data_IF_662957064538
#
_entry.id   IF_662957064538
#
_cell.length_a   1.000
_cell.length_b   1.000
_cell.length_c   1.000
_cell.angle_alpha   90.00
_cell.angle_beta   90.00
_cell.angle_gamma   90.00
#
_symmetry.space_group_name_H-M   'P 1'
#
loop_
_entity.id
_entity.type
_entity.pdbx_description
1 polymer ?
#
# COMPACT_ATOMS: atom_id res chain seq x y z
N UNK A 1 4.82 -5.40 19.15
CA UNK A 1 5.56 -4.00 18.47
C UNK A 1 4.48 -2.97 18.51
N UNK A 2 4.33 -1.58 19.00
CA UNK A 2 2.91 -0.69 18.72
C UNK A 2 4.05 -0.24 17.45
N UNK A 3 2.64 -0.11 16.51
CA UNK A 3 2.82 0.82 15.02
C UNK A 3 3.56 2.11 15.48
N UNK A 4 3.13 2.98 16.42
CA UNK A 4 2.95 4.04 16.90
C UNK A 4 4.81 4.56 17.37
N UNK A 5 5.19 3.69 17.59
CA UNK A 5 6.77 3.44 18.29
C UNK A 5 7.74 3.42 17.11
N UNK A 6 7.50 2.92 16.39
CA UNK A 6 8.57 2.62 15.01
C UNK A 6 8.04 3.53 13.67
N UNK A 7 7.01 4.32 13.68
CA UNK A 7 6.17 5.75 13.39
C UNK A 7 7.59 6.58 13.42
N UNK A 8 7.33 6.64 14.83
CA UNK A 8 7.97 7.93 15.63
C UNK A 8 9.38 7.82 15.55
N UNK A 9 9.95 6.56 15.62
CA UNK A 9 11.66 6.13 15.40
C UNK A 9 11.56 6.65 14.20
N UNK A 10 10.85 6.17 12.74
CA UNK A 10 11.13 6.56 11.72
C UNK A 10 11.04 7.68 11.18
N UNK A 11 9.83 8.78 11.49
CA UNK A 11 9.50 10.22 11.38
C UNK A 11 11.13 11.29 12.15
N UNK A 12 11.37 10.83 13.10
CA UNK A 12 13.06 11.19 13.45
C UNK A 12 13.92 10.91 12.90
N UNK A 13 14.11 9.66 12.47
CA UNK A 13 15.02 9.85 11.46
C UNK A 13 15.06 9.87 9.95
N UNK A 14 14.15 10.40 9.44
CA UNK A 14 13.94 10.19 8.04
C UNK A 14 15.14 11.61 7.62
N UNK A 15 14.91 12.37 8.44
CA UNK A 15 15.67 13.96 7.40
C UNK A 15 16.80 13.36 7.05
N UNK A 16 17.74 12.79 7.93
CA UNK A 16 19.00 13.20 7.90
C UNK A 16 19.64 12.33 6.55
N UNK A 17 18.97 11.21 6.17
CA UNK A 17 18.83 9.68 4.99
C UNK A 17 18.31 9.69 3.92
N UNK A 18 17.57 10.71 3.77
CA UNK A 18 16.62 10.57 2.81
C UNK A 18 17.35 12.39 2.22
N UNK A 19 18.16 12.65 1.91
CA UNK A 19 18.85 13.21 0.79
C UNK A 19 19.44 12.31 -0.31
N UNK A 20 19.50 12.72 -1.22
CA UNK A 20 19.85 12.36 -2.83
C UNK A 20 20.77 11.29 -1.93
N UNK A 21 19.70 9.49 -2.91
CA UNK A 21 18.81 9.60 -4.32
C UNK A 21 17.86 9.61 -4.55
N UNK A 22 17.13 9.60 -3.03
CA UNK A 22 15.31 9.34 -2.85
C UNK A 22 14.66 10.57 -3.48
N UNK A 23 15.40 11.65 -2.72
CA UNK A 23 14.19 12.87 -3.06
C UNK A 23 15.10 14.19 -3.27
N UNK A 24 14.97 14.80 -4.46
CA UNK A 24 15.95 15.48 -4.67
C UNK A 24 16.75 16.66 -3.94
N UNK A 25 17.92 17.32 -3.84
CA UNK A 25 18.68 18.28 -2.80
C UNK A 25 17.08 18.99 -2.56
N UNK A 26 16.47 19.25 -2.90
CA UNK A 26 15.18 19.99 -2.51
C UNK A 26 14.55 19.32 -1.70
N UNK A 27 14.02 18.57 -0.38
CA UNK A 27 13.05 17.85 -0.07
C UNK A 27 12.23 18.61 0.72
N UNK A 28 11.01 18.82 0.67
CA UNK A 28 9.95 19.53 1.39
C UNK A 28 9.40 18.79 2.63
N UNK A 29 8.88 19.89 3.80
CA UNK A 29 7.93 18.90 4.70
C UNK A 29 6.72 18.18 4.36
N UNK A 30 6.08 18.67 3.21
CA UNK A 30 5.51 17.62 2.53
C UNK A 30 5.79 16.27 2.09
N UNK A 31 6.92 16.21 0.89
CA UNK A 31 7.62 15.14 0.57
C UNK A 31 7.38 14.44 2.20
N UNK A 32 8.27 14.11 3.23
CA UNK A 32 8.46 14.07 4.59
C UNK A 32 6.95 13.47 4.80
N UNK A 33 5.94 14.04 5.06
CA UNK A 33 4.58 13.62 5.09
C UNK A 33 4.03 12.44 4.97
N UNK A 34 4.22 12.46 2.75
CA UNK A 34 3.50 11.13 2.28
C UNK A 34 4.69 10.23 2.37
N UNK A 35 6.35 10.74 2.39
CA UNK A 35 7.04 9.36 2.94
C UNK A 35 6.56 8.81 3.94
N UNK A 36 5.78 9.59 5.00
CA UNK A 36 5.57 8.60 6.31
C UNK A 36 4.35 7.94 6.21
N UNK A 37 3.61 8.74 5.34
CA UNK A 37 2.04 7.92 5.01
C UNK A 37 1.91 6.85 4.54
N UNK A 38 2.79 6.89 3.49
CA UNK A 38 3.14 5.82 2.85
C UNK A 38 3.98 4.36 3.59
N UNK A 39 4.61 4.75 4.54
CA UNK A 39 5.53 3.78 5.06
C UNK A 39 4.08 3.32 6.30
N UNK A 40 3.19 4.62 6.97
CA UNK A 40 2.66 3.38 7.67
C UNK A 40 1.25 2.69 7.38
N UNK A 41 1.09 3.07 5.90
CA UNK A 41 -0.11 2.03 4.83
C UNK A 41 0.83 0.47 5.31
N UNK A 42 2.04 0.56 4.79
CA UNK A 42 2.99 -0.44 4.84
C UNK A 42 3.41 -1.11 5.80
N UNK A 43 3.22 -0.51 6.64
CA UNK A 43 3.19 -0.98 8.33
C UNK A 43 2.06 -1.51 8.98
N UNK A 44 0.63 -1.03 8.66
CA UNK A 44 -0.65 -1.41 8.69
C UNK A 44 -1.16 -2.90 8.31
N UNK A 45 -0.14 -2.66 6.96
CA UNK A 45 -0.56 -4.12 6.14
C UNK A 45 0.34 -5.03 6.15
N UNK A 46 1.52 -4.62 6.83
CA UNK A 46 2.66 -6.02 7.26
C UNK A 46 2.37 -7.49 7.15
N UNK A 47 1.10 -7.54 8.27
CA UNK A 47 0.36 -8.81 8.55
C UNK A 47 -0.32 -8.85 7.21
N UNK A 48 -0.84 -8.78 6.28
CA UNK A 48 -1.76 -8.61 5.06
C UNK A 48 -0.46 -9.67 3.83
N UNK A 49 -1.14 -10.37 3.12
CA UNK A 49 -0.73 -10.76 2.22
C UNK A 49 -0.37 -9.91 1.26
N UNK A 50 0.56 -9.68 0.61
CA UNK A 50 1.03 -8.66 -0.51
C UNK A 50 0.12 -8.76 -2.09
N UNK A 51 -0.35 -7.69 -2.13
CA UNK A 51 -1.21 -7.31 -3.33
C UNK A 51 -0.58 -6.34 -4.25
N UNK A 52 -1.58 -6.50 -5.31
CA UNK A 52 -1.02 -4.92 -6.25
C UNK A 52 -1.26 -3.29 -5.79
N UNK A 53 -2.77 -3.89 -5.21
CA UNK A 53 -3.94 -2.81 -4.57
C UNK A 53 -3.20 -2.28 -3.49
N UNK A 54 -2.57 -3.23 -2.59
CA UNK A 54 -1.72 -3.03 -1.36
C UNK A 54 -0.46 -1.89 -1.77
N UNK A 55 0.35 -2.51 -2.69
CA UNK A 55 1.52 -1.69 -3.24
C UNK A 55 0.64 -0.09 -3.70
N UNK A 56 0.09 -0.17 -4.63
CA UNK A 56 -0.43 0.90 -5.21
C UNK A 56 -0.94 1.82 -4.21
N UNK A 57 -1.78 1.46 -2.67
CA UNK A 57 -1.94 2.66 -1.46
C UNK A 57 -0.73 2.80 -1.18
N UNK A 58 0.42 2.28 -0.92
CA UNK A 58 1.75 2.60 -0.30
C UNK A 58 1.95 3.82 -1.09
N UNK A 59 2.26 3.34 -2.90
CA UNK A 59 2.71 4.25 -3.90
C UNK A 59 1.99 5.80 -3.93
N UNK A 60 0.37 5.64 -4.01
CA UNK A 60 -0.72 6.70 -3.65
C UNK A 60 -0.49 7.59 -2.23
N UNK A 61 0.22 7.42 -1.25
CA UNK A 61 0.54 8.02 -0.11
C UNK A 61 1.77 8.74 -0.31
N UNK A 62 2.77 7.88 -0.82
CA UNK A 62 4.23 8.45 -0.67
C UNK A 62 4.24 9.46 -2.04
N UNK A 63 3.47 9.21 -3.25
CA UNK A 63 3.39 10.41 -4.26
C UNK A 63 2.00 10.96 -4.52
N UNK A 64 1.56 11.80 -3.77
CA UNK A 64 -0.06 12.17 -3.80
C UNK A 64 -0.37 12.93 -4.99
N UNK A 65 1.03 14.01 -5.55
CA UNK A 65 0.83 14.79 -6.55
C UNK A 65 0.54 13.95 -8.12
N UNK A 66 1.46 12.77 -7.72
CA UNK A 66 2.26 12.10 -9.44
C UNK A 66 0.60 11.37 -9.77
N UNK A 67 -0.55 11.05 -9.03
CA UNK A 67 -1.50 10.48 -9.38
C UNK A 67 -2.05 10.33 -7.94
N UNK A 68 -3.27 11.06 -7.54
CA UNK A 68 -4.26 10.38 -5.99
C UNK A 68 -4.93 9.32 -6.20
N UNK A 69 -5.39 8.54 -7.50
CA UNK A 69 -6.19 7.39 -7.51
C UNK A 69 -5.83 6.41 -8.65
N UNK A 70 -4.23 6.16 -8.58
CA UNK A 70 -3.72 5.44 -9.36
C UNK A 70 -4.26 3.74 -8.97
N UNK A 71 -5.19 3.23 -9.95
CA UNK A 71 -5.70 1.75 -9.52
C UNK A 71 -4.85 0.56 -10.44
N UNK A 72 -4.07 1.56 -11.18
CA UNK A 72 -3.18 0.19 -11.95
C UNK A 72 -1.71 0.17 -11.86
N UNK A 73 -1.19 -0.72 -12.32
CA UNK A 73 0.38 0.05 -12.43
C UNK A 73 0.83 0.57 -13.74
N UNK A 74 0.38 1.55 -14.41
CA UNK A 74 0.66 2.18 -15.89
C UNK A 74 1.87 2.89 -16.00
N UNK A 75 2.29 2.74 -16.52
CA UNK A 75 4.04 3.77 -16.92
C UNK A 75 3.87 4.00 -18.50
N UNK A 76 3.51 5.30 -18.29
CA UNK A 76 3.98 6.46 -19.77
C UNK A 76 5.52 6.89 -19.81
N UNK A 77 6.04 6.82 -20.90
CA UNK A 77 7.14 7.24 -21.26
C UNK A 77 8.38 6.51 -20.46
N UNK A 78 9.32 6.20 -21.45
CA UNK A 78 11.04 5.80 -21.29
C UNK A 78 11.63 6.36 -19.99
N UNK A 79 10.99 6.15 -18.82
CA UNK A 79 12.28 6.47 -17.56
C UNK A 79 13.82 5.41 -18.08
N UNK A 80 14.76 6.05 -18.00
CA UNK A 80 16.15 5.15 -17.69
C UNK A 80 16.75 5.64 -16.79
N UNK A 81 17.51 4.27 -16.31
CA UNK A 81 18.28 4.42 -15.08
C UNK A 81 19.88 4.17 -15.93
N UNK A 82 20.30 5.93 -15.92
CA UNK A 82 21.87 5.77 -15.93
C UNK A 82 22.51 5.56 -14.71
N UNK A 83 23.97 4.87 -14.59
CA UNK A 83 24.15 4.49 -13.59
C UNK A 83 25.81 4.46 -13.99
N UNK A 84 26.31 5.75 -13.61
CA UNK A 84 27.43 6.29 -13.61
C UNK A 84 28.22 5.94 -12.77
N UNK A 85 28.08 5.66 -11.22
CA UNK A 85 28.94 5.46 -10.40
C UNK A 85 29.51 3.89 -9.97
N UNK A 86 30.73 4.24 -9.99
CA UNK A 86 31.28 2.56 -10.01
C UNK A 86 30.81 1.52 -8.81
N UNK A 87 30.42 2.40 -7.92
CA UNK A 87 30.22 1.82 -6.41
C UNK A 87 29.08 0.56 -6.68
N UNK A 88 28.04 0.91 -7.31
CA UNK A 88 26.63 0.61 -7.75
C UNK A 88 26.62 -0.50 -8.99
N UNK A 89 27.85 -0.88 -9.40
CA UNK A 89 28.46 -2.01 -10.85
C UNK A 89 28.94 -3.12 -10.46
N UNK A 90 28.31 -4.63 -10.38
CA UNK A 90 28.80 -5.82 -10.36
C UNK A 90 28.44 -6.49 -11.70
N UNK A 91 29.68 -7.23 -11.80
CA UNK A 91 29.45 -8.14 -12.96
C UNK A 91 28.36 -8.92 -12.89
N UNK A 92 28.00 -9.26 -11.84
CA UNK A 92 26.90 -10.98 -11.13
C UNK A 92 25.80 -9.56 -11.32
N UNK A 93 25.78 -8.59 -10.38
CA UNK A 93 24.51 -7.32 -11.09
C UNK A 93 24.31 -7.26 -12.31
N UNK A 94 24.97 -7.41 -13.68
CA UNK A 94 24.63 -6.98 -15.01
C UNK A 94 23.88 -7.99 -15.29
N UNK A 95 24.89 -9.71 -15.00
CA UNK A 95 24.96 -10.25 -15.73
C UNK A 95 22.94 -10.92 -14.93
N UNK A 96 22.31 -10.96 -13.93
CA UNK A 96 20.99 -10.49 -13.20
C UNK A 96 20.31 -9.94 -13.96
N UNK A 97 20.35 -8.48 -14.32
CA UNK A 97 19.96 -8.25 -14.85
C UNK A 97 19.88 -7.89 -16.89
N UNK A 98 20.26 -8.92 -17.39
CA UNK A 98 20.54 -9.24 -18.51
C UNK A 98 19.58 -10.40 -19.25
N UNK A 99 19.59 -11.34 -17.89
CA UNK A 99 18.90 -12.22 -17.70
C UNK A 99 17.68 -12.05 -16.95
N UNK A 100 16.98 -11.25 -16.37
CA UNK A 100 16.11 -10.26 -15.85
C UNK A 100 15.26 -10.29 -17.24
N UNK A 101 15.80 -9.49 -18.10
CA UNK A 101 15.34 -8.57 -19.35
C UNK A 101 15.29 -9.65 -20.47
N UNK A 102 15.80 -10.76 -20.29
CA UNK A 102 14.93 -12.02 -21.44
C UNK A 102 13.68 -12.58 -20.88
N UNK A 103 13.76 -12.46 -19.57
CA UNK A 103 12.46 -13.29 -19.36
C UNK A 103 11.32 -11.99 -19.09
N UNK A 104 11.64 -10.90 -18.99
CA UNK A 104 10.85 -9.72 -19.10
C UNK A 104 10.59 -9.44 -20.42
N UNK A 105 11.39 -10.34 -21.54
CA UNK A 105 11.32 -9.44 -22.93
C UNK A 105 9.55 -9.14 -23.72
N UNK A 106 8.40 -9.18 -22.58
CA UNK A 106 7.38 -8.61 -23.30
C UNK A 106 6.99 -7.33 -23.42
N UNK A 107 6.48 -6.51 -24.41
CA UNK A 107 6.01 -5.07 -24.73
C UNK A 107 7.16 -4.66 -25.57
N UNK A 108 6.99 -3.15 -26.21
CA UNK A 108 8.51 -2.65 -26.17
C UNK A 108 8.93 -3.15 -24.37
N UNK A 109 9.93 -4.16 -24.56
CA UNK A 109 10.10 -4.89 -23.60
C UNK A 109 11.63 -4.50 -22.94
N UNK A 110 12.40 -4.24 -22.21
CA UNK A 110 13.36 -3.73 -21.71
C UNK A 110 14.62 -3.80 -22.77
N UNK A 111 15.00 -2.43 -22.90
CA UNK A 111 16.04 -1.54 -23.70
C UNK A 111 17.65 -1.16 -23.29
N UNK A 112 18.61 -1.18 -23.93
CA UNK A 112 19.73 -0.48 -23.64
C UNK A 112 20.44 -0.01 -24.51
N UNK A 113 20.68 0.89 -23.99
CA UNK A 113 21.65 2.40 -24.96
C UNK A 113 23.22 1.98 -23.64
N UNK A 114 24.03 2.23 -24.59
CA UNK A 114 25.70 2.70 -24.40
C UNK A 114 25.66 3.63 -25.04
N UNK A 115 26.52 4.81 -23.65
CA UNK A 115 26.63 6.23 -24.04
C UNK A 115 28.20 6.30 -24.12
N UNK A 116 28.90 6.29 -25.17
CA UNK A 116 30.53 6.55 -24.93
C UNK A 116 31.40 7.64 -24.24
N UNK A 117 32.36 7.76 -23.38
CA UNK A 117 32.85 8.77 -23.51
C UNK A 117 32.74 10.57 -23.98
N UNK A 118 32.17 10.02 -25.49
CA UNK A 118 32.19 10.83 -26.55
C UNK A 118 30.69 11.49 -26.37
N UNK A 119 29.75 10.73 -25.39
CA UNK A 119 28.37 10.93 -25.87
C UNK A 119 27.66 10.40 -27.00
N UNK A 120 28.22 9.29 -27.78
CA UNK A 120 27.74 8.60 -29.49
C UNK A 120 27.10 7.51 -28.22
N UNK A 121 25.84 7.13 -28.65
CA UNK A 121 24.75 6.56 -28.52
C UNK A 121 24.70 5.29 -29.54
N UNK A 122 24.24 3.84 -28.85
CA UNK A 122 24.33 2.88 -29.48
C UNK A 122 23.31 2.57 -29.00
N UNK A 123 21.92 1.97 -29.64
CA UNK A 123 21.13 1.74 -29.23
C UNK A 123 20.47 0.10 -29.16
N UNK A 124 19.96 -0.62 -28.54
CA UNK A 124 19.63 -1.92 -28.65
C UNK A 124 18.31 -2.08 -28.24
N UNK A 125 17.76 -3.05 -28.86
CA UNK A 125 16.40 -3.15 -28.57
C UNK A 125 15.83 -4.02 -27.62
N UNK A 126 16.75 -4.83 -27.49
CA UNK A 126 16.74 -5.92 -26.50
C UNK A 126 18.21 -6.82 -26.18
N UNK A 127 18.31 -7.52 -25.42
CA UNK A 127 20.03 -7.94 -24.85
C UNK A 127 20.57 -8.67 -25.91
N UNK A 128 19.76 -9.70 -26.61
CA UNK A 128 20.23 -10.27 -27.52
C UNK A 128 20.95 -9.49 -28.34
N UNK A 129 20.33 -8.06 -29.15
CA UNK A 129 20.87 -7.34 -29.79
C UNK A 129 22.12 -6.73 -29.54
N UNK A 130 22.06 -6.62 -28.17
CA UNK A 130 23.12 -6.15 -27.35
C UNK A 130 24.67 -7.20 -27.41
N UNK A 131 24.13 -8.24 -27.14
CA UNK A 131 25.28 -9.21 -26.96
C UNK A 131 25.31 -9.40 -28.49
N UNK A 132 24.90 -9.47 -29.55
CA UNK A 132 25.25 -10.09 -30.96
C UNK A 132 26.27 -8.48 -31.93
N UNK A 133 25.75 -7.56 -30.87
CA UNK A 133 26.63 -6.57 -31.71
C UNK A 133 27.97 -6.05 -30.92
N UNK A 134 27.92 -6.76 -29.81
CA UNK A 134 29.15 -6.78 -29.14
C UNK A 134 30.04 -8.07 -29.39
N UNK A 135 29.55 -9.05 -30.03
CA UNK A 135 30.21 -10.17 -30.14
C UNK A 135 30.69 -11.06 -29.19
N UNK A 136 29.19 -10.98 -28.14
CA UNK A 136 29.24 -12.38 -26.94
C UNK A 136 28.74 -13.18 -27.11
N UNK A 137 29.40 -14.69 -26.96
CA UNK A 137 28.33 -15.85 -27.09
C UNK A 137 27.03 -15.75 -25.95
N UNK A 138 27.16 -15.24 -24.39
CA UNK A 138 26.18 -15.38 -23.89
C UNK A 138 26.51 -14.18 -23.11
N UNK A 139 25.47 -14.56 -21.86
CA UNK A 139 24.82 -13.19 -21.30
C UNK A 139 26.37 -12.62 -20.08
N UNK A 140 27.16 -14.07 -19.49
CA UNK A 140 28.17 -13.90 -18.96
C UNK A 140 29.34 -13.27 -19.62
N UNK A 141 29.30 -13.33 -20.90
CA UNK A 141 30.69 -12.81 -21.49
C UNK A 141 30.05 -11.53 -21.99
N UNK A 142 28.99 -11.24 -22.17
CA UNK A 142 28.68 -9.59 -22.36
C UNK A 142 28.59 -8.84 -20.78
N UNK A 143 28.43 -9.69 -19.55
CA UNK A 143 28.96 -9.04 -18.26
C UNK A 143 29.95 -8.81 -17.86
N UNK A 144 30.75 -9.67 -18.40
CA UNK A 144 32.23 -9.63 -17.79
C UNK A 144 33.02 -8.28 -18.67
N UNK A 145 32.42 -8.35 -20.05
CA UNK A 145 33.17 -7.21 -21.16
C UNK A 145 32.68 -5.85 -20.51
N UNK A 146 30.91 -5.64 -20.05
CA UNK A 146 30.55 -4.76 -20.07
C UNK A 146 30.89 -4.03 -18.80
N UNK A 147 31.42 -5.04 -17.17
CA UNK A 147 31.74 -4.70 -16.18
C UNK A 147 32.75 -3.67 -16.14
N UNK A 148 33.88 -4.43 -16.98
CA UNK A 148 35.54 -3.46 -17.06
C UNK A 148 35.16 -2.08 -18.05
N UNK A 149 34.12 -2.15 -18.49
CA UNK A 149 34.28 -0.75 -19.76
C UNK A 149 33.13 0.37 -18.90
N UNK A 150 32.38 -0.34 -18.14
CA UNK A 150 31.67 0.87 -17.56
C UNK A 150 32.55 1.15 -16.00
N UNK A 151 32.93 0.08 -15.25
CA UNK A 151 33.83 0.62 -14.47
C UNK A 151 35.04 1.40 -14.72
N UNK A 152 35.93 1.42 -15.84
CA UNK A 152 36.93 2.58 -16.35
C UNK A 152 35.72 3.71 -16.68
N UNK A 153 34.80 3.74 -17.18
CA UNK A 153 33.89 4.96 -17.65
C UNK A 153 34.11 5.32 -19.03
N UNK A 154 34.67 3.93 -19.86
CA UNK A 154 34.86 3.92 -21.16
C UNK A 154 33.13 4.30 -22.23
N UNK A 155 32.44 3.12 -21.20
CA UNK A 155 30.79 3.34 -21.73
C UNK A 155 30.05 3.55 -20.00
N UNK A 156 28.86 4.37 -20.47
CA UNK A 156 28.05 4.38 -19.13
C UNK A 156 26.58 3.38 -19.89
N UNK A 157 26.01 2.81 -19.54
CA UNK A 157 24.60 1.71 -19.58
C UNK A 157 23.78 2.67 -19.13
N UNK A 158 22.33 2.74 -19.78
CA UNK A 158 21.35 3.40 -19.61
C UNK A 158 20.32 2.30 -19.54
N UNK A 159 19.39 1.49 -18.84
CA UNK A 159 18.50 0.84 -19.13
C UNK A 159 17.41 1.36 -18.82
N UNK A 160 16.54 0.69 -19.65
CA UNK A 160 15.25 0.98 -20.49
C UNK A 160 14.44 0.47 -19.93
N UNK A 161 13.78 0.26 -18.55
CA UNK A 161 12.98 -0.90 -18.27
C UNK A 161 11.20 -0.87 -19.10
N UNK A 162 10.57 -2.26 -19.38
CA UNK A 162 9.37 -2.40 -19.94
C UNK A 162 8.17 -1.10 -19.61
N UNK A 163 7.58 -0.72 -20.97
CA UNK A 163 6.80 0.60 -20.49
C UNK A 163 5.46 -0.20 -21.60
N UNK A 164 4.26 0.43 -21.06
CA UNK A 164 3.39 0.19 -21.92
C UNK A 164 3.48 1.25 -22.98
N UNK A 165 3.17 0.86 -24.17
CA UNK A 165 3.14 1.89 -24.89
C UNK A 165 1.80 2.43 -24.99
N UNK A 166 1.98 4.24 -25.05
CA UNK A 166 0.87 5.22 -25.15
C UNK A 166 -0.21 4.64 -24.73
N UNK A 167 -0.30 4.62 -23.18
CA UNK A 167 -1.95 4.23 -22.63
C UNK A 167 -2.63 5.94 -22.62
N UNK A 168 -3.72 5.65 -23.42
CA UNK A 168 -3.87 7.19 -23.58
C UNK A 168 -5.39 7.79 -22.97
N UNK A 169 -5.01 6.68 -21.51
CA UNK A 169 -5.80 7.42 -20.44
C UNK A 169 -5.50 7.14 -19.17
N UNK A 170 -4.06 7.52 -18.81
CA UNK A 170 -3.21 7.82 -17.26
C UNK A 170 -3.86 9.76 -17.19
N UNK A 171 -4.54 9.99 -17.62
CA UNK A 171 -4.06 11.61 -17.08
C UNK A 171 -5.67 11.95 -16.96
N UNK A 172 -6.95 11.14 -16.66
CA UNK A 172 -7.89 11.61 -16.41
C UNK A 172 -8.55 11.10 -15.27
N UNK A 173 -8.48 12.25 -14.38
CA UNK A 173 -8.21 12.78 -12.94
C UNK A 173 -10.28 12.75 -13.35
N UNK A 174 -11.10 12.18 -12.56
CA UNK A 174 -12.37 12.34 -12.87
C UNK A 174 -13.20 11.58 -14.48
N UNK A 175 -12.78 10.27 -14.93
CA UNK A 175 -13.40 9.82 -16.00
C UNK A 175 -15.20 9.61 -15.86
N UNK A 176 -15.97 10.13 -16.86
CA UNK A 176 -17.97 10.43 -16.66
C UNK A 176 -17.75 8.66 -16.75
N UNK A 177 -18.96 8.45 -16.85
CA UNK A 177 -19.43 7.13 -17.01
C UNK A 177 -19.10 6.03 -18.37
N UNK A 178 -19.28 7.72 -19.48
CA UNK A 178 -19.34 7.20 -20.84
C UNK A 178 -17.44 7.20 -21.28
N UNK A 179 -16.98 8.23 -20.49
CA UNK A 179 -15.20 8.13 -20.63
C UNK A 179 -14.59 6.65 -20.06
N UNK A 180 -15.09 6.16 -19.14
CA UNK A 180 -14.99 4.81 -18.22
C UNK A 180 -15.47 3.49 -19.35
N UNK A 181 -16.83 3.47 -19.87
CA UNK A 181 -17.15 2.82 -21.06
C UNK A 181 -16.14 3.09 -22.41
N UNK A 182 -15.97 3.90 -22.77
CA UNK A 182 -14.92 4.11 -23.99
C UNK A 182 -13.29 3.59 -23.63
N UNK A 183 -12.99 3.70 -22.47
CA UNK A 183 -11.66 3.39 -22.10
C UNK A 183 -11.61 1.99 -21.84
N UNK A 184 -12.81 1.13 -21.20
CA UNK A 184 -13.11 -0.17 -21.17
C UNK A 184 -13.27 -0.83 -22.70
N UNK A 185 -13.64 -0.03 -23.95
CA UNK A 185 -13.53 -0.65 -25.03
C UNK A 185 -12.28 -0.03 -25.64
N UNK A 186 -11.50 0.85 -25.50
CA UNK A 186 -10.31 1.02 -26.10
C UNK A 186 -9.31 0.12 -25.59
N UNK A 187 -9.19 -0.54 -24.50
CA UNK A 187 -8.32 -1.07 -24.12
C UNK A 187 -8.63 -2.54 -24.41
N UNK A 188 -9.80 -3.38 -24.78
CA UNK A 188 -10.22 -4.34 -25.46
C UNK A 188 -9.36 -4.59 -27.10
N UNK A 189 -9.87 -3.00 -27.51
CA UNK A 189 -9.37 -2.87 -28.26
C UNK A 189 -7.50 -3.01 -28.88
N UNK A 190 -7.02 -2.35 -27.83
CA UNK A 190 -5.86 -2.08 -27.87
C UNK A 190 -5.17 -3.04 -27.51
N UNK A 191 -5.51 -4.04 -26.44
CA UNK A 191 -4.85 -5.37 -26.12
C UNK A 191 -4.80 -6.44 -27.51
N UNK A 192 -5.84 -5.78 -28.26
CA UNK A 192 -5.61 -6.51 -29.87
C UNK A 192 -4.04 -6.68 -30.41
N UNK A 193 -3.71 -5.61 -30.12
CA UNK A 193 -2.04 -5.33 -30.77
C UNK A 193 -1.17 -5.42 -29.80
N UNK A 194 -0.21 -6.61 -30.26
CA UNK A 194 0.67 -7.37 -29.57
C UNK A 194 1.49 -7.06 -28.20
N UNK A 195 1.74 -5.59 -27.96
CA UNK A 195 2.02 -5.40 -26.47
C UNK A 195 1.80 -4.36 -26.49
N UNK A 196 0.28 -3.88 -25.48
CA UNK A 196 0.28 -2.53 -24.88
C UNK A 196 -0.24 -2.40 -23.27
N UNK A 197 -0.35 -3.75 -22.69
CA UNK A 197 -0.15 -3.84 -21.07
C UNK A 197 1.16 -4.66 -21.31
N UNK A 198 2.23 -4.24 -21.03
CA UNK A 198 3.55 -5.48 -20.53
C UNK A 198 3.92 -5.33 -19.01
N UNK A 199 3.21 -4.02 -18.74
CA UNK A 199 3.73 -3.65 -16.69
C UNK A 199 2.98 -4.59 -16.16
N UNK A 200 1.68 -4.54 -16.27
CA UNK A 200 0.76 -4.97 -15.58
C UNK A 200 0.56 -6.53 -15.33
N UNK A 201 0.71 -7.29 -16.37
CA UNK A 201 0.80 -9.03 -16.07
C UNK A 201 2.08 -9.16 -15.43
N UNK A 202 3.38 -8.61 -16.04
CA UNK A 202 4.38 -8.76 -14.80
C UNK A 202 4.66 -8.12 -13.61
N UNK A 203 3.90 -7.49 -12.89
CA UNK A 203 3.85 -6.87 -11.72
C UNK A 203 2.91 -8.14 -10.78
N UNK A 204 1.54 -8.41 -11.53
CA UNK A 204 0.84 -9.37 -11.07
C UNK A 204 1.57 -10.54 -11.00
N UNK A 205 2.61 -11.28 -11.99
CA UNK A 205 3.58 -12.44 -11.97
C UNK A 205 4.48 -12.24 -10.76
N UNK A 206 5.12 -11.62 -10.72
CA UNK A 206 6.55 -11.33 -9.27
C UNK A 206 5.61 -10.92 -8.42
N UNK A 207 4.55 -10.32 -7.74
CA UNK A 207 3.32 -10.69 -6.50
C UNK A 207 2.99 -11.95 -6.51
N UNK A 208 2.25 -12.68 -7.46
CA UNK A 208 2.08 -13.96 -7.11
C UNK A 208 3.01 -14.96 -6.92
N UNK A 209 4.54 -14.93 -7.44
CA UNK A 209 5.50 -15.95 -7.20
C UNK A 209 6.09 -15.32 -5.94
N UNK A 210 6.51 -14.51 -5.58
CA UNK A 210 7.04 -14.00 -4.01
C UNK A 210 6.21 -14.49 -3.22
N UNK A 211 4.65 -14.36 -4.01
CA UNK A 211 3.59 -15.10 -2.41
C UNK A 211 3.66 -16.19 -2.35
N UNK A 212 4.22 -17.23 -2.82
CA UNK A 212 4.39 -18.66 -2.95
C UNK A 212 5.46 -18.79 -2.08
N UNK A 213 6.02 -17.96 -1.35
CA UNK A 213 7.17 -18.26 -0.33
C UNK A 213 6.16 -17.77 0.91
N UNK A 214 6.21 -18.80 1.48
CA UNK A 214 5.86 -18.89 3.14
C UNK A 214 6.31 -18.27 3.72
N UNK A 215 7.79 -18.17 4.16
CA UNK A 215 8.80 -17.35 4.83
C UNK A 215 9.99 -17.22 3.82
N UNK A 216 9.72 -16.11 2.94
CA UNK A 216 11.23 -15.78 2.31
C UNK A 216 12.70 -15.15 3.18
N UNK A 217 12.99 -15.59 2.75
CA UNK A 217 14.76 -14.75 3.06
C UNK A 217 15.17 -13.80 3.18
N UNK A 218 15.91 -13.28 3.17
CA UNK A 218 16.45 -11.85 3.16
C UNK A 218 16.95 -11.96 1.77
N UNK A 219 17.59 -13.11 0.80
CA UNK A 219 17.59 -12.86 -0.38
C UNK A 219 16.22 -13.27 -1.71
N UNK A 220 15.18 -13.73 -1.15
CA UNK A 220 14.04 -13.62 -1.86
C UNK A 220 13.59 -12.66 -1.47
N UNK A 221 13.42 -11.42 -0.67
CA UNK A 221 13.37 -9.91 -0.48
C UNK A 221 13.65 -9.21 -1.17
N UNK A 222 15.54 -9.38 -1.22
CA UNK A 222 16.03 -8.50 -2.07
C UNK A 222 15.78 -8.86 -3.81
N UNK A 223 15.48 -10.14 -3.64
CA UNK A 223 15.54 -10.25 -5.49
C UNK A 223 13.98 -9.98 -6.30
N UNK A 224 12.87 -9.78 -4.89
CA UNK A 224 11.67 -9.22 -5.17
C UNK A 224 11.62 -7.41 -5.39
N UNK A 225 12.30 -6.92 -4.06
CA UNK A 225 12.88 -5.50 -4.21
C UNK A 225 13.44 -5.05 -6.05
N UNK A 226 14.41 -5.41 -6.10
CA UNK A 226 15.04 -5.33 -7.53
C UNK A 226 14.25 -5.46 -9.05
N UNK A 227 13.32 -7.16 -8.68
CA UNK A 227 12.74 -6.78 -9.61
C UNK A 227 11.42 -6.26 -9.89
N UNK A 228 11.20 -5.71 -8.65
CA UNK A 228 10.20 -4.14 -8.86
C UNK A 228 10.67 -2.72 -9.44
N UNK A 229 12.23 -2.80 -9.11
CA UNK A 229 13.03 -1.34 -9.53
C UNK A 229 13.11 -1.63 -11.07
N UNK A 230 13.52 -3.14 -11.23
CA UNK A 230 13.88 -2.99 -12.85
C UNK A 230 12.74 -3.52 -13.68
N UNK A 231 11.14 -3.52 -13.18
CA UNK A 231 9.85 -3.35 -13.66
C UNK A 231 9.41 -1.78 -14.19
N UNK A 232 9.83 -1.46 -13.19
CA UNK A 232 9.56 -0.13 -12.49
C UNK A 232 8.24 0.40 -13.06
N UNK A 233 7.07 -0.18 -12.24
CA UNK A 233 5.49 -0.26 -12.37
C UNK A 233 5.19 1.37 -12.64
N UNK A 234 5.62 2.29 -12.01
CA UNK A 234 5.03 3.41 -11.83
C UNK A 234 6.14 4.47 -12.24
N UNK A 235 4.88 5.81 -13.11
CA UNK A 235 5.78 7.05 -13.54
C UNK A 235 7.29 7.82 -12.69
N UNK A 236 7.12 7.30 -11.73
CA UNK A 236 8.01 7.98 -10.71
C UNK A 236 7.98 7.41 -9.35
N UNK A 237 8.53 7.44 -8.00
CA UNK A 237 8.11 6.72 -6.85
C UNK A 237 8.67 5.55 -6.93
N UNK A 238 8.97 4.87 -7.88
CA UNK A 238 9.23 3.60 -7.72
C UNK A 238 10.28 2.90 -6.70
N UNK A 239 11.61 4.15 -6.66
CA UNK A 239 12.53 3.78 -5.70
C UNK A 239 11.71 3.85 -4.07
N UNK A 240 11.21 5.04 -3.72
CA UNK A 240 10.43 5.11 -2.51
C UNK A 240 9.33 4.04 -2.18
N UNK A 241 8.65 3.66 -2.86
CA UNK A 241 7.59 2.77 -3.16
C UNK A 241 8.22 1.52 -2.43
N UNK A 242 9.14 1.08 -3.57
CA UNK A 242 9.92 -0.89 -3.18
C UNK A 242 11.21 -0.53 -1.98
N UNK A 243 11.62 0.18 -2.02
CA UNK A 243 12.83 0.50 -1.52
C UNK A 243 12.62 0.76 0.48
N UNK A 244 11.68 1.41 0.01
CA UNK A 244 11.18 2.17 2.28
C UNK A 244 9.86 1.79 2.40
N UNK A 245 9.19 1.83 1.32
CA UNK A 245 7.61 1.26 2.02
C UNK A 245 7.30 -0.35 1.94
N UNK A 246 7.45 -1.15 0.64
CA UNK A 246 7.58 -2.50 0.42
C UNK A 246 8.70 -3.48 1.08
N UNK A 247 9.97 -3.14 1.05
CA UNK A 247 10.86 -3.88 1.70
C UNK A 247 10.21 -4.00 3.29
N UNK A 248 10.19 -2.64 4.25
CA UNK A 248 9.50 -2.51 5.26
C UNK A 248 8.12 -3.60 5.76
N UNK A 249 7.56 -3.06 5.05
CA UNK A 249 6.46 -4.03 4.59
C UNK A 249 6.74 -5.77 5.37
N UNK A 250 7.79 -6.54 4.22
CA UNK A 250 8.24 -7.52 3.66
C UNK A 250 9.12 -7.93 4.94
N UNK A 251 10.03 -7.26 5.83
CA UNK A 251 10.80 -7.35 6.77
C UNK A 251 10.34 -7.35 8.17
N UNK A 252 9.10 -6.84 7.84
CA UNK A 252 8.38 -6.83 9.81
C UNK A 252 7.47 -8.07 9.66
N UNK A 253 6.71 -8.45 8.69
CA UNK A 253 5.96 -9.47 8.46
C UNK A 253 7.14 -10.76 8.89
N UNK A 254 7.92 -10.87 8.34
CA UNK A 254 9.11 -11.82 8.18
C UNK A 254 10.15 -11.63 10.21
N UNK A 255 9.46 -10.83 10.47
CA UNK A 255 9.99 -10.13 11.80
C UNK A 255 11.64 -10.36 11.91
N UNK A 256 12.38 -9.15 10.67
CA UNK A 256 13.36 -8.98 10.49
C UNK A 256 14.19 -7.67 11.36
N UNK A 257 13.06 -7.19 11.30
CA UNK A 257 14.08 -5.42 11.90
C UNK A 257 12.82 -3.80 10.69
N UNK A 258 13.67 -3.18 10.63
CA UNK A 258 13.14 -2.25 9.51
C UNK A 258 14.40 -2.36 8.82
N UNK A 259 14.52 -1.37 7.52
CA UNK A 259 15.49 -1.06 6.51
C UNK A 259 15.64 0.49 6.24
N UNK A 260 15.95 1.71 6.72
CA UNK A 260 15.56 3.04 5.93
C UNK A 260 16.67 3.49 4.92
N UNK A 261 17.50 2.58 4.81
CA UNK A 261 18.80 3.52 3.93
C UNK A 261 19.62 1.93 3.01
N UNK A 262 18.89 1.78 1.62
CA UNK A 262 19.01 1.21 0.84
C UNK A 262 18.86 1.78 -0.56
N UNK A 263 20.16 2.03 -0.87
CA UNK A 263 19.86 2.96 -2.00
C UNK A 263 19.26 2.55 -3.49
N UNK A 264 18.37 3.03 -3.98
CA UNK A 264 17.25 2.52 -4.75
C UNK A 264 17.71 2.07 -6.25
N UNK A 265 19.48 3.11 -6.53
CA UNK A 265 20.66 2.17 -7.43
C UNK A 265 21.14 0.97 -7.39
N UNK A 266 20.12 -0.01 -7.10
CA UNK A 266 20.39 -1.22 -7.17
C UNK A 266 20.43 -1.72 -8.35
N UNK A 267 19.97 -1.61 -9.28
CA UNK A 267 19.50 -2.18 -11.08
C UNK A 267 20.53 -2.68 -11.40
N UNK A 268 21.96 -2.37 -11.08
CA UNK A 268 23.23 -2.67 -11.45
C UNK A 268 24.17 -3.63 -10.38
N UNK A 269 23.41 -3.52 -8.74
CA UNK A 269 23.69 -4.59 -7.81
C UNK A 269 23.57 -6.24 -8.28
N UNK A 270 24.18 -7.38 -7.69
CA UNK A 270 23.38 -8.46 -7.85
C UNK A 270 22.85 -8.63 -6.28
N UNK A 271 21.64 -9.57 -6.54
CA UNK A 271 20.30 -9.60 -5.41
C UNK A 271 21.45 -10.23 -3.92
N UNK A 272 22.37 -11.08 -4.29
CA UNK A 272 23.38 -10.99 -2.85
C UNK A 272 23.88 -9.72 -2.38
N UNK A 273 24.65 -8.63 -3.37
CA UNK A 273 24.96 -7.66 -3.01
C UNK A 273 23.68 -6.44 -2.10
N UNK A 274 22.63 -6.81 -2.53
CA UNK A 274 21.44 -6.05 -2.66
C UNK A 274 20.97 -6.51 -1.15
N UNK A 275 20.93 -7.78 -0.83
CA UNK A 275 20.57 -8.48 0.55
C UNK A 275 21.84 -8.18 1.65
N UNK A 276 22.74 -7.49 1.93
CA UNK A 276 24.05 -7.28 2.31
C UNK A 276 23.77 -6.12 2.65
N UNK A 277 23.53 -5.23 1.77
CA UNK A 277 23.00 -3.94 1.66
C UNK A 277 21.78 -3.60 3.18
N UNK A 278 21.28 -4.42 2.40
CA UNK A 278 20.04 -4.73 3.55
C UNK A 278 20.52 -4.93 4.79
N UNK A 279 20.83 -5.86 5.09
CA UNK A 279 21.41 -6.55 5.93
C UNK A 279 22.33 -5.86 7.09
N UNK A 280 23.12 -4.86 6.54
CA UNK A 280 23.90 -4.46 7.06
C UNK A 280 23.68 -2.63 7.80
N UNK A 281 22.12 -2.37 6.94
CA UNK A 281 21.21 -1.25 7.68
C UNK A 281 19.75 -1.64 7.93
N UNK A 282 20.23 -2.61 8.97
CA UNK A 282 18.95 -3.43 9.12
C UNK A 282 19.08 -2.98 10.66
N UNK A 283 17.81 -2.55 11.36
CA UNK A 283 17.31 -2.05 12.56
C UNK A 283 16.43 -3.55 13.38
N UNK A 284 17.51 -3.60 13.86
CA UNK A 284 16.54 -4.98 14.44
C UNK A 284 15.51 -4.59 15.25
N UNK A 285 14.28 -5.65 15.45
CA UNK A 285 13.09 -5.24 16.36
C UNK A 285 13.62 -5.21 17.69
N UNK A 286 14.55 -6.05 17.98
CA UNK A 286 14.94 -6.13 19.74
C UNK A 286 15.42 -4.38 20.25
N UNK A 287 15.66 -3.80 19.41
CA UNK A 287 15.93 -2.46 19.80
C UNK A 287 14.62 -1.95 20.33
N UNK A 288 13.44 -1.91 19.95
CA UNK A 288 12.47 -1.31 20.48
C UNK A 288 11.29 -2.13 21.21
N UNK A 289 12.38 -3.58 21.84
CA UNK A 289 11.60 -3.86 22.71
C UNK A 289 12.41 -3.55 24.11
N UNK A 290 13.31 -3.16 24.38
CA UNK A 290 14.27 -2.52 25.54
C UNK A 290 13.60 -0.90 25.69
N UNK A 291 13.27 -0.23 24.59
CA UNK A 291 12.75 1.33 24.79
C UNK A 291 11.24 1.14 25.77
N UNK A 292 10.53 0.18 25.79
CA UNK A 292 9.43 0.00 26.56
C UNK A 292 9.12 0.24 28.31
N UNK A 293 9.27 0.78 28.94
CA UNK A 293 9.09 1.14 30.16
C UNK A 293 8.39 -0.33 30.62
N UNK A 294 9.33 -1.05 31.58
CA UNK A 294 8.90 -2.20 32.21
C UNK A 294 7.12 -1.65 32.03
N UNK A 295 6.38 -2.76 31.93
CA UNK A 295 4.80 -2.71 31.84
C UNK A 295 4.91 -2.19 34.04
N UNK A 296 4.31 -1.00 34.18
CA UNK A 296 4.36 -1.07 35.34
C UNK A 296 2.90 -2.31 35.83
N UNK A 297 3.33 -2.58 36.57
CA UNK A 297 1.66 -3.43 37.06
C UNK A 297 0.44 -2.35 37.91
N UNK A 298 0.04 -1.92 37.25
CA UNK A 298 -1.23 -0.76 37.33
C UNK A 298 -2.12 -2.36 37.78
N UNK A 299 -2.06 -2.31 39.04
CA UNK A 299 -3.17 -2.63 39.85
C UNK A 299 -4.69 -1.94 39.17
N UNK A 300 -4.96 -2.39 38.01
CA UNK A 300 -6.22 -1.62 37.47
C UNK A 300 -7.09 -2.45 38.12
N UNK A 301 -7.71 -1.16 39.36
CA UNK A 301 -9.44 -0.92 39.60
C UNK A 301 -10.24 -0.53 38.25
N UNK A 302 -10.88 -1.51 37.42
CA UNK A 302 -11.56 -1.58 36.18
C UNK A 302 -12.04 0.03 36.94
N UNK A 303 -12.05 1.32 36.12
CA UNK A 303 -13.00 2.63 36.31
C UNK A 303 -13.45 2.32 35.11
N UNK A 304 -14.77 3.30 35.05
CA UNK A 304 -15.85 3.30 33.57
C UNK A 304 -15.17 4.24 32.70
N UNK A 305 -13.85 4.92 32.37
CA UNK A 305 -12.99 5.60 31.57
C UNK A 305 -12.65 4.87 30.08
N UNK A 306 -12.67 3.51 30.09
CA UNK A 306 -12.19 3.34 28.71
C UNK A 306 -13.64 3.28 27.97
N UNK A 307 -14.83 3.49 28.22
CA UNK A 307 -16.16 2.90 27.49
C UNK A 307 -16.62 4.40 26.74
N UNK A 308 -15.89 5.84 27.23
CA UNK A 308 -16.41 7.09 27.16
C UNK A 308 -14.87 7.45 26.04
N UNK A 309 -13.91 6.70 26.35
CA UNK A 309 -12.96 7.18 25.36
C UNK A 309 -13.13 6.25 23.73
N UNK A 310 -13.60 5.22 23.69
CA UNK A 310 -14.14 4.23 22.57
C UNK A 310 -15.01 5.11 21.69
N UNK A 311 -16.08 5.42 22.31
CA UNK A 311 -16.92 6.36 22.17
C UNK A 311 -17.09 7.60 21.34
N UNK A 312 -15.96 8.32 22.54
CA UNK A 312 -15.24 9.82 21.48
C UNK A 312 -14.51 9.62 20.44
N UNK A 313 -14.03 8.63 20.24
CA UNK A 313 -13.05 8.12 18.96
C UNK A 313 -14.18 7.93 17.84
N UNK A 314 -15.18 6.98 18.13
CA UNK A 314 -16.16 6.69 17.02
C UNK A 314 -16.98 8.35 16.60
N UNK A 315 -17.05 9.00 17.66
CA UNK A 315 -17.88 9.75 17.25
C UNK A 315 -16.81 10.61 16.25
N UNK A 316 -15.40 11.26 16.54
CA UNK A 316 -14.50 12.30 16.10
C UNK A 316 -14.00 11.31 14.94
N UNK A 317 -14.35 10.14 14.66
CA UNK A 317 -14.05 9.47 13.38
C UNK A 317 -15.68 9.79 12.24
N UNK A 318 -16.51 9.82 13.26
CA UNK A 318 -17.61 9.65 12.04
C UNK A 318 -18.01 11.62 11.80
N UNK A 319 -17.53 12.26 12.43
CA UNK A 319 -18.00 13.74 12.41
C UNK A 319 -17.19 14.03 11.06
N UNK A 320 -15.10 13.56 11.06
CA UNK A 320 -14.38 13.93 10.06
C UNK A 320 -14.72 13.03 8.84
N UNK A 321 -15.62 12.11 9.00
CA UNK A 321 -16.07 11.47 7.70
C UNK A 321 -17.29 12.00 6.93
N UNK A 322 -18.36 12.59 8.00
CA UNK A 322 -19.37 13.71 7.43
C UNK A 322 -18.88 14.65 6.99
N UNK A 323 -17.47 14.89 7.71
CA UNK A 323 -17.30 16.88 6.79
C UNK A 323 -16.35 16.08 5.39
N UNK A 324 -15.65 14.58 5.18
CA UNK A 324 -15.29 14.44 4.19
C UNK A 324 -17.02 14.30 2.85
N UNK A 325 -17.75 13.57 3.28
CA UNK A 325 -18.91 13.28 2.42
C UNK A 325 -19.67 14.57 2.32
N UNK A 326 -19.76 15.73 3.01
CA UNK A 326 -20.11 17.10 2.27
C UNK A 326 -19.42 17.15 0.97
N UNK A 327 -17.86 17.54 1.10
CA UNK A 327 -17.10 17.80 0.07
C UNK A 327 -17.18 17.52 -1.26
N UNK A 328 -17.30 15.58 -0.96
CA UNK A 328 -18.16 15.01 -1.93
C UNK A 328 -19.66 15.60 -2.52
N UNK A 329 -20.32 15.76 -1.99
CA UNK A 329 -21.55 16.31 -2.38
C UNK A 329 -21.77 17.41 -3.39
N UNK A 330 -20.77 18.57 -2.41
CA UNK A 330 -20.22 20.30 -2.94
C UNK A 330 -19.73 19.85 -4.09
N UNK A 331 -18.60 18.80 -4.71
CA UNK A 331 -17.80 18.91 -5.71
C UNK A 331 -18.80 18.08 -6.55
N UNK A 332 -19.83 17.67 -6.76
CA UNK A 332 -20.45 16.49 -8.16
C UNK A 332 -21.59 17.35 -7.94
N UNK A 333 -22.20 18.77 -7.30
CA UNK A 333 -23.04 19.25 -7.60
C UNK A 333 -22.91 20.52 -8.44
N UNK A 334 -21.69 20.68 -8.74
CA UNK A 334 -21.35 22.97 -9.58
C UNK A 334 -22.36 23.18 -8.92
N UNK A 335 -23.09 22.90 -7.63
CA UNK A 335 -24.01 24.74 -6.99
C UNK A 335 -22.91 24.86 -5.90
N UNK A 336 -23.43 26.46 -5.46
CA UNK A 336 -22.96 27.39 -5.06
C UNK A 336 -22.92 27.29 -3.57
N UNK A 337 -21.51 27.86 -2.94
CA UNK A 337 -21.36 27.61 -2.19
C UNK A 337 -22.46 27.68 -0.74
N UNK A 338 -23.86 28.17 -1.07
CA UNK A 338 -24.73 28.71 0.44
C UNK A 338 -25.84 27.34 0.89
N UNK A 339 -25.73 26.51 -0.17
CA UNK A 339 -26.65 25.86 -0.01
C UNK A 339 -26.24 24.24 1.12
N UNK A 340 -27.15 23.87 2.31
CA UNK A 340 -26.30 22.96 2.98
C UNK A 340 -27.01 21.67 2.38
N UNK A 341 -26.28 20.38 2.65
CA UNK A 341 -26.55 18.88 2.04
C UNK A 341 -28.00 18.70 2.07
N UNK A 342 -29.15 19.09 3.33
CA UNK A 342 -29.94 18.83 3.86
C UNK A 342 -30.68 19.84 2.85
N UNK A 343 -30.75 20.66 1.94
CA UNK A 343 -31.44 21.35 1.50
C UNK A 343 -31.70 20.85 -0.03
N UNK A 344 -30.41 20.33 -0.18
CA UNK A 344 -30.11 19.57 -1.65
C UNK A 344 -30.83 18.61 -1.81
N UNK A 345 -31.77 17.85 -0.32
CA UNK A 345 -32.59 16.54 -0.32
C UNK A 345 -33.95 17.37 -0.32
N UNK A 346 -34.28 18.42 -0.13
CA UNK A 346 -35.73 18.97 -0.56
C UNK A 346 -36.38 19.56 -1.85
N UNK A 347 -34.58 20.79 -2.38
CA UNK A 347 -35.07 20.45 -3.93
C UNK A 347 -35.01 19.38 -4.42
N UNK A 348 -36.12 19.27 -5.40
CA UNK A 348 -36.58 18.31 -6.33
C UNK A 348 -35.99 18.81 -7.56
N UNK A 349 -34.39 18.55 -8.01
CA UNK A 349 -33.94 19.32 -8.79
C UNK A 349 -34.00 17.87 -10.16
N UNK A 350 -34.87 17.91 -11.02
CA UNK A 350 -35.03 16.72 -12.14
C UNK A 350 -33.91 16.80 -12.65
N UNK A 351 -32.77 17.42 -12.83
CA UNK A 351 -31.63 16.73 -12.97
C UNK A 351 -30.77 15.85 -12.38
N UNK A 352 -30.96 16.01 -11.06
CA UNK A 352 -29.80 14.98 -10.32
C UNK A 352 -30.67 13.80 -10.15
N UNK A 353 -31.57 13.20 -10.24
CA UNK A 353 -32.32 11.75 -10.29
C UNK A 353 -31.94 10.78 -10.91
N UNK A 354 -31.11 10.80 -11.66
CA UNK A 354 -30.35 10.22 -12.24
C UNK A 354 -28.63 10.13 -11.98
N UNK A 355 -28.29 10.34 -11.36
CA UNK A 355 -26.90 10.30 -10.62
C UNK A 355 -26.81 9.64 -9.15
N UNK A 356 -26.84 8.19 -9.93
CA UNK A 356 -26.83 6.85 -8.87
C UNK A 356 -25.90 7.04 -7.84
N UNK A 357 -24.92 7.44 -7.92
CA UNK A 357 -23.40 7.63 -6.99
C UNK A 357 -23.94 9.03 -6.48
N UNK A 358 -23.96 10.25 -6.54
CA UNK A 358 -24.59 11.38 -5.97
C UNK A 358 -25.94 10.61 -5.03
N UNK A 359 -26.98 10.44 -5.35
CA UNK A 359 -27.55 9.34 -4.41
C UNK A 359 -27.11 8.82 -3.36
N UNK A 360 -26.54 7.81 -3.88
CA UNK A 360 -25.20 7.29 -2.49
C UNK A 360 -24.71 7.63 -1.66
N UNK A 361 -23.77 8.65 -2.37
CA UNK A 361 -23.19 9.42 -1.38
C UNK A 361 -23.89 10.46 -0.39
N UNK A 362 -25.33 11.06 -0.75
CA UNK A 362 -26.32 11.18 0.12
C UNK A 362 -26.37 10.77 1.08
N UNK A 363 -27.22 8.92 0.45
CA UNK A 363 -27.68 8.28 1.37
C UNK A 363 -26.70 7.59 2.44
N UNK A 364 -25.22 8.11 2.18
CA UNK A 364 -24.10 7.56 3.16
C UNK A 364 -24.15 8.71 4.32
N UNK A 365 -23.95 9.76 3.66
CA UNK A 365 -24.31 11.41 4.41
C UNK A 365 -25.53 10.98 5.53
N UNK A 366 -26.67 10.52 5.26
CA UNK A 366 -27.98 10.70 6.10
C UNK A 366 -27.39 9.41 6.99
N UNK A 367 -26.80 8.07 6.71
CA UNK A 367 -26.99 7.17 7.74
C UNK A 367 -25.28 7.95 8.88
N UNK A 368 -24.55 8.22 8.56
CA UNK A 368 -23.65 8.40 9.58
C UNK A 368 -23.50 10.03 10.14
N UNK A 369 -24.83 10.43 8.93
CA UNK A 369 -24.86 11.98 10.12
C UNK A 369 -26.29 11.12 11.48
N UNK A 370 -27.20 10.60 10.64
CA UNK A 370 -28.04 9.73 11.49
C UNK A 370 -27.02 9.11 13.34
N UNK A 371 -25.73 8.54 12.58
CA UNK A 371 -25.37 7.87 13.90
C UNK A 371 -24.80 8.77 14.79
N UNK A 372 -23.90 10.33 14.32
CA UNK A 372 -23.53 11.05 14.93
C UNK A 372 -24.70 11.97 16.55
N UNK A 373 -25.69 12.49 15.46
CA UNK A 373 -26.87 12.36 16.23
C UNK A 373 -27.63 11.89 17.10
N UNK A 374 -27.72 10.35 16.99
CA UNK A 374 -27.60 9.20 18.10
C UNK A 374 -27.03 9.36 18.56
N UNK A 375 -25.55 9.29 18.25
CA UNK A 375 -24.19 9.36 19.81
C UNK A 375 -24.57 11.03 20.70
N UNK A 376 -24.96 11.47 19.88
CA UNK A 376 -24.62 13.02 20.58
C UNK A 376 -26.28 13.21 21.13
N UNK A 377 -27.43 12.79 20.95
CA UNK A 377 -28.59 12.80 22.04
C UNK A 377 -28.54 12.44 23.02
N UNK A 378 -29.66 12.72 23.99
CA UNK A 378 -29.64 12.51 25.69
C UNK A 378 -30.48 11.01 25.50
N UNK A 379 -29.76 10.38 26.47
CA UNK A 379 -30.43 8.64 26.72
C UNK A 379 -29.42 7.76 26.98
N UNK A 380 -29.43 6.36 27.42
CA UNK A 380 -28.51 5.02 27.63
C UNK A 380 -27.91 5.29 26.36
N UNK A 381 -26.99 4.31 26.45
CA UNK A 381 -25.82 4.00 25.07
C UNK A 381 -26.81 2.73 24.34
N UNK A 382 -26.91 2.03 25.86
CA UNK A 382 -27.59 0.49 25.00
C UNK A 382 -29.03 1.15 24.39
N UNK A 383 -30.22 1.86 24.42
CA UNK A 383 -31.38 2.21 23.99
C UNK A 383 -30.89 2.75 22.36
N UNK A 384 -29.58 3.84 22.40
CA UNK A 384 -29.07 4.74 21.58
C UNK A 384 -28.49 3.65 20.37
N UNK A 385 -27.40 2.77 20.63
CA UNK A 385 -27.42 1.53 19.82
C UNK A 385 -28.51 0.20 19.49
N UNK A 386 -29.30 0.42 20.33
CA UNK A 386 -30.34 -0.16 20.20
C UNK A 386 -31.31 -0.20 18.56
N UNK A 387 -32.00 1.56 19.01
CA UNK A 387 -32.17 2.69 17.74
C UNK A 387 -31.51 1.98 16.84
N UNK A 388 -30.02 2.30 16.25
CA UNK A 388 -29.58 2.44 15.68
C UNK A 388 -29.37 1.64 14.74
N UNK A 389 -29.18 -0.04 15.69
CA UNK A 389 -29.47 -1.10 15.01
C UNK A 389 -31.05 -1.46 14.33
N UNK A 390 -31.59 -1.14 14.57
CA UNK A 390 -33.42 -1.18 14.36
C UNK A 390 -33.14 0.11 12.96
N UNK A 391 -32.95 0.74 12.69
CA UNK A 391 -32.85 1.94 11.42
C UNK A 391 -31.73 1.19 10.36
N UNK A 392 -30.81 0.66 11.14
CA UNK A 392 -29.64 0.23 9.86
C UNK A 392 -30.10 -1.18 9.18
N UNK A 393 -31.10 -1.73 10.07
CA UNK A 393 -31.30 -3.64 9.23
C UNK A 393 -32.77 -3.01 8.51
N UNK A 394 -33.34 -1.40 9.38
CA UNK A 394 -34.73 -1.25 7.60
C UNK A 394 -33.86 -0.83 6.63
N UNK A 395 -32.78 -0.12 6.58
CA UNK A 395 -32.09 0.48 5.49
C UNK A 395 -30.96 -0.69 4.30
N UNK A 396 -31.21 -1.12 5.17
CA UNK A 396 -30.15 -3.12 4.86
C UNK A 396 -30.54 -3.41 3.69
N UNK A 397 -32.16 -3.42 3.28
CA UNK A 397 -32.37 -4.26 2.45
C UNK A 397 -32.15 -3.20 1.27
N UNK A 398 -32.05 -2.21 1.47
CA UNK A 398 -32.19 -1.12 0.29
C UNK A 398 -30.78 -0.97 -0.44
N UNK A 399 -29.67 -1.15 0.57
CA UNK A 399 -28.29 -1.18 0.42
C UNK A 399 -27.68 -2.19 -0.23
N UNK A 400 -28.43 -3.58 0.00
CA UNK A 400 -27.81 -4.57 -0.28
C UNK A 400 -28.31 -5.12 -1.87
N UNK A 401 -29.40 -4.11 -2.34
CA UNK A 401 -29.94 -4.32 -3.49
C UNK A 401 -28.97 -3.48 -5.09
N UNK A 402 -27.60 -3.39 -4.86
CA UNK A 402 -27.19 -2.21 -5.49
C UNK A 402 -25.67 -2.73 -5.49
N UNK A 403 -25.34 -4.06 -4.90
CA UNK A 403 -23.99 -5.13 -5.25
C UNK A 403 -22.94 -4.15 -5.39
N UNK A 404 -22.91 -3.31 -4.05
CA UNK A 404 -21.52 -2.29 -3.92
C UNK A 404 -20.81 -3.05 -2.85
N UNK A 405 -19.65 -3.43 -3.09
CA UNK A 405 -18.60 -4.42 -2.17
C UNK A 405 -17.97 -3.12 -1.17
N UNK A 406 -17.84 -1.88 -1.66
CA UNK A 406 -17.00 -1.13 -0.45
C UNK A 406 -18.30 -0.62 0.72
N UNK A 407 -19.60 -0.17 0.21
CA UNK A 407 -20.53 -0.12 1.19
C UNK A 407 -20.85 -1.34 2.23
N UNK A 408 -20.84 -2.50 1.76
CA UNK A 408 -21.16 -3.86 2.02
C UNK A 408 -19.64 -3.51 3.38
N UNK A 409 -18.40 -3.29 2.84
CA UNK A 409 -17.28 -3.63 3.58
C UNK A 409 -17.30 -2.38 4.97
N UNK A 410 -17.71 -1.51 4.22
CA UNK A 410 -17.74 0.10 5.30
C UNK A 410 -18.88 -0.71 6.64
N UNK A 411 -20.27 -0.85 6.06
CA UNK A 411 -20.86 -1.67 6.66
C UNK A 411 -21.18 -2.86 7.87
N UNK A 412 -19.84 -3.79 7.30
CA UNK A 412 -19.91 -4.45 7.83
C UNK A 412 -18.55 -4.22 8.73
N UNK A 413 -17.84 -3.08 8.80
CA UNK A 413 -17.04 -2.55 9.59
C UNK A 413 -18.00 -1.95 11.04
N UNK A 414 -18.79 -1.31 10.34
CA UNK A 414 -19.73 -0.07 11.55
C UNK A 414 -20.43 -1.65 11.98
N UNK A 415 -20.82 -2.45 11.60
CA UNK A 415 -21.63 -3.67 12.10
C UNK A 415 -20.54 -4.65 13.33
N UNK A 416 -19.23 -4.72 12.76
CA UNK A 416 -18.22 -5.50 13.30
C UNK A 416 -18.16 -4.71 14.89
N UNK A 417 -17.78 -3.62 14.48
CA UNK A 417 -17.94 -2.69 15.75
C UNK A 417 -19.00 -2.84 17.15
N UNK A 418 -20.05 -2.30 16.20
CA UNK A 418 -21.20 -2.61 17.33
C UNK A 418 -21.54 -4.04 17.83
N UNK A 419 -21.33 -4.96 16.60
CA UNK A 419 -21.74 -6.15 17.66
C UNK A 419 -20.54 -6.42 18.66
N UNK A 420 -19.21 -6.47 18.48
CA UNK A 420 -18.11 -6.43 19.29
C UNK A 420 -18.57 -5.64 20.58
N UNK A 421 -18.84 -4.10 20.08
CA UNK A 421 -19.61 -3.53 21.79
C UNK A 421 -20.49 -3.62 22.42
N UNK A 422 -21.87 -4.43 21.43
CA UNK A 422 -22.47 -5.46 22.34
C UNK A 422 -22.02 -6.51 23.03
N UNK A 423 -21.38 -7.32 22.13
CA UNK A 423 -21.21 -8.99 22.98
C UNK A 423 -20.43 -8.07 24.25
N UNK A 424 -19.89 -7.40 24.41
CA UNK A 424 -18.56 -6.96 25.50
C UNK A 424 -20.21 -6.15 26.60
N UNK A 425 -21.16 -5.53 26.22
CA UNK A 425 -22.09 -5.10 26.99
C UNK A 425 -22.79 -6.25 27.29
N UNK A 426 -23.07 -7.10 26.72
CA UNK A 426 -23.64 -8.17 27.08
C UNK A 426 -23.11 -9.45 28.57
N UNK A 427 -21.63 -9.29 28.31
CA UNK A 427 -20.93 -10.08 29.23
C UNK A 427 -20.47 -11.29 28.49
N UNK A 428 -20.84 -11.20 27.05
CA UNK A 428 -20.59 -12.60 26.60
C UNK A 428 -19.23 -12.85 26.27
N UNK A 429 -18.41 -11.36 26.13
CA UNK A 429 -16.80 -11.59 26.23
C UNK A 429 -16.21 -10.70 27.43
N UNK A 430 -16.67 -10.91 28.58
CA UNK A 430 -16.28 -10.97 29.81
C UNK A 430 -14.49 -11.28 30.01
N UNK A 431 -13.65 -10.23 29.67
CA UNK A 431 -12.27 -10.97 29.69
C UNK A 431 -11.60 -11.11 31.34
N UNK A 432 -12.50 -11.36 31.96
CA UNK A 432 -12.32 -12.18 33.45
C UNK A 432 -12.51 -13.39 32.94
N UNK A 433 -11.38 -14.23 32.62
CA UNK A 433 -11.71 -15.73 33.12
C UNK A 433 -11.83 -15.99 34.24
N UNK A 434 -13.04 -16.26 34.91
CA UNK A 434 -13.75 -16.46 36.23
C UNK A 434 -14.99 -17.86 36.20
N UNK A 435 -15.19 -17.66 34.86
CA UNK A 435 -16.20 -18.55 34.52
C UNK A 435 -15.40 -20.04 34.10
N UNK A 436 -14.61 -20.51 34.15
CA UNK A 436 -14.17 -21.97 34.04
C UNK A 436 -12.86 -22.15 35.21
N UNK A 437 -12.53 -21.48 36.30
CA UNK A 437 -11.77 -21.85 37.35
C UNK A 437 -12.74 -22.54 38.46
N UNK A 438 -13.57 -22.56 38.60
CA UNK A 438 -15.08 -23.02 38.97
C UNK A 438 -15.20 -24.02 39.19
N UNK A 439 -15.44 -24.37 37.90
CA UNK A 439 -15.81 -26.19 38.18
C UNK A 439 -14.09 -27.19 38.06
N UNK A 440 -12.79 -26.27 37.94
CA UNK A 440 -11.59 -26.62 37.96
C UNK A 440 -11.84 -27.17 39.71
N UNK A 441 -12.41 -26.18 40.40
CA UNK A 441 -12.03 -26.17 41.99
C UNK A 441 -12.55 -27.47 42.61
N UNK A 442 -13.64 -27.47 41.98
CA UNK A 442 -14.91 -28.16 42.31
C UNK A 442 -14.49 -29.86 41.94
N UNK A 443 -13.68 -29.74 40.88
CA UNK A 443 -13.28 -31.42 40.75
C UNK A 443 -12.13 -31.59 41.26
N UNK A 444 -11.30 -30.87 41.55
CA UNK A 444 -10.38 -31.19 42.78
C UNK A 444 -10.46 -31.38 44.55
N UNK A 445 -11.66 -30.70 44.36
CA UNK A 445 -12.10 -30.98 45.80
C UNK A 445 -12.85 -32.49 46.30
N UNK A 446 -13.55 -33.17 45.06
CA UNK A 446 -14.04 -33.73 45.04
C UNK A 446 -13.26 -35.69 44.79
N UNK A 447 -12.08 -35.21 44.86
CA UNK A 447 -10.65 -36.63 44.36
C UNK A 447 -10.21 -37.11 45.81
N UNK A 448 -10.85 -36.25 47.37
CA UNK A 448 -10.26 -37.63 48.46
C UNK A 448 -10.86 -38.31 48.82
N UNK A 449 -12.53 -37.95 48.54
CA UNK A 449 -13.73 -38.63 48.84
C UNK A 449 -13.70 -39.76 47.70
N UNK A 450 -13.78 -39.97 46.96
CA UNK A 450 -13.71 -40.94 46.37
C UNK A 450 -12.74 -41.95 46.35
N UNK A 451 -11.60 -41.62 46.99
CA UNK A 451 -11.10 -42.53 46.93
C UNK A 451 -10.68 -43.36 48.43
N UNK A 452 -11.70 -43.16 48.95
CA UNK A 452 -11.98 -43.66 50.47
C UNK A 452 -13.35 -44.78 50.78
N UNK A 453 -13.95 -45.28 49.74
CA UNK A 453 -14.62 -46.33 49.68
C UNK A 453 -13.76 -47.22 48.11
#
# INVERSE_FOLDING_TARGET
>A
MRNEVLLQYVQENFDSRLKAPYVSKDYTENDKKNLCAGFLIALESAKAKLSAAGIISVFNAMKPEIRANMKSPTRRGSVAFLVDDKEFISEQGLLELFVWSEQANLGYGPRFELIDRYNSLQHFKNIKEMRDGLGCKSNQELADKLNNNLKNGTYRLRYIPPFDNLNPNCDLVNLSGEQLVENMRMQQILAKYEVFDAVGPLFEKQIKEFNKIRKPSLHQIASFIKSMILLHPFPDGNGRTFTLGILNQLLLKNKLGICLNLDPRISLLSVAEVARAIEANLIKLEQFESDLPAPQAQTTTASDSSKEGQLSDLLVFSQNYIIHLKEEILVRTDLYPSDSPEQLLTADPEGFNNDAVFKLTLQKYQIVKGLCDTLEGEGSIADKLSQFKQDFVLNRALIASRRDSAAITFLKGVLTVITFSGAYFWGIWSTKGELYNKEIDTIAELSPAILAQ
#
